data_IF_794857244877
#
_entry.id   IF_794857244877
#
_cell.length_a   1.000
_cell.length_b   1.000
_cell.length_c   1.000
_cell.angle_alpha   90.00
_cell.angle_beta   90.00
_cell.angle_gamma   90.00
#
_symmetry.space_group_name_H-M   'P 1'
#
loop_
_entity.id
_entity.type
_entity.pdbx_description
1 polymer ?
#
# COMPACT_ATOMS: atom_id res chain seq x y z
N UNK A 1 14.28 0.64 -11.43
CA UNK A 1 15.52 1.72 -11.07
C UNK A 1 16.14 1.36 -9.96
N UNK A 2 15.30 1.36 -8.32
CA UNK A 2 15.08 1.12 -7.37
C UNK A 2 16.24 0.03 -6.76
N UNK A 3 16.00 -1.35 -7.00
CA UNK A 3 16.72 -2.45 -7.27
C UNK A 3 18.73 -2.55 -7.84
N UNK A 4 18.39 -1.93 -8.67
CA UNK A 4 19.88 -1.61 -9.81
C UNK A 4 20.76 -0.25 -8.75
N UNK A 5 20.06 0.76 -7.98
CA UNK A 5 20.98 1.87 -7.11
C UNK A 5 21.42 1.06 -6.34
N UNK A 6 20.23 0.31 -5.39
CA UNK A 6 20.69 -0.46 -4.37
C UNK A 6 21.87 -1.44 -4.44
N UNK A 7 21.64 -2.57 -5.81
CA UNK A 7 22.79 -3.19 -5.98
C UNK A 7 24.45 -2.14 -5.93
N UNK A 8 24.35 -1.72 -7.01
CA UNK A 8 25.44 -0.56 -7.14
C UNK A 8 25.98 0.29 -5.71
N UNK A 9 24.73 0.31 -5.04
CA UNK A 9 25.31 1.57 -3.65
C UNK A 9 24.26 0.81 -2.50
N UNK A 10 25.03 -0.59 -2.01
CA UNK A 10 24.35 -0.96 -0.83
C UNK A 10 23.73 -0.52 0.37
N UNK A 11 24.53 0.65 0.52
CA UNK A 11 24.57 1.24 1.89
C UNK A 11 23.47 2.38 1.70
N UNK A 12 23.01 3.35 0.48
CA UNK A 12 21.99 3.63 0.22
C UNK A 12 20.78 3.03 1.16
N UNK A 13 20.08 4.03 1.97
CA UNK A 13 18.84 4.20 2.30
C UNK A 13 17.44 4.56 0.74
N UNK A 14 16.64 4.07 0.69
CA UNK A 14 15.94 4.69 -0.31
C UNK A 14 14.16 4.91 0.05
N UNK A 15 13.61 6.14 0.14
CA UNK A 15 12.83 5.91 0.95
C UNK A 15 11.46 6.84 -0.30
N UNK A 16 10.38 6.25 0.04
CA UNK A 16 9.06 7.14 -0.83
C UNK A 16 9.07 8.27 0.26
N UNK A 17 9.50 9.28 0.03
CA UNK A 17 9.02 10.48 0.88
C UNK A 17 7.96 11.15 0.75
N UNK A 18 6.89 11.16 -0.19
CA UNK A 18 5.75 12.21 -0.21
C UNK A 18 4.82 11.15 -1.01
N UNK A 19 2.94 11.32 -0.85
CA UNK A 19 2.06 10.72 -1.74
C UNK A 19 1.19 10.62 -0.73
N UNK A 20 0.08 11.49 -1.50
CA UNK A 20 -0.89 11.78 -0.70
C UNK A 20 -2.66 12.10 -1.44
N UNK A 21 -3.49 11.38 -1.45
CA UNK A 21 -4.73 11.74 -1.43
C UNK A 21 -5.33 12.80 -2.38
N UNK A 22 -6.00 12.38 -2.85
CA UNK A 22 -7.00 13.99 -4.15
C UNK A 22 -8.44 14.06 -3.21
N UNK A 23 -8.79 15.28 -3.05
CA UNK A 23 -10.69 15.55 -2.25
C UNK A 23 -10.99 14.67 -3.29
N UNK A 24 -11.17 15.21 -4.75
CA UNK A 24 -12.21 14.77 -5.83
C UNK A 24 -11.80 13.56 -6.41
N UNK A 25 -10.96 12.89 -5.98
CA UNK A 25 -10.55 11.68 -6.69
C UNK A 25 -10.24 10.59 -5.54
N UNK A 26 -11.49 10.25 -5.76
CA UNK A 26 -12.06 8.81 -5.06
C UNK A 26 -11.13 8.68 -3.38
N UNK A 27 -11.16 9.79 -2.48
CA UNK A 27 -10.77 10.29 -1.42
C UNK A 27 -10.89 9.51 -0.38
N UNK A 28 -11.91 8.51 0.07
CA UNK A 28 -12.29 7.47 0.99
C UNK A 28 -12.25 6.02 0.37
N UNK A 29 -12.28 5.66 -1.40
CA UNK A 29 -12.34 4.65 -1.70
C UNK A 29 -11.14 4.15 -2.37
N UNK A 30 -9.94 4.82 -2.53
CA UNK A 30 -8.73 4.52 -3.52
C UNK A 30 -7.69 3.51 -2.53
N UNK A 31 -8.07 2.92 -1.71
CA UNK A 31 -7.41 2.12 -0.52
C UNK A 31 -6.45 1.15 -1.38
N UNK A 32 -6.98 0.54 -2.05
CA UNK A 32 -6.39 -0.73 -3.05
C UNK A 32 -4.93 0.04 -4.02
N UNK A 33 -5.35 1.52 -4.28
CA UNK A 33 -4.02 2.02 -4.96
C UNK A 33 -3.07 1.82 -4.16
N UNK A 34 -3.41 3.21 -2.68
CA UNK A 34 -2.56 2.92 -1.94
C UNK A 34 -1.83 1.74 -1.00
N UNK A 35 -2.00 0.98 -1.00
CA UNK A 35 -1.99 -0.55 -0.90
C UNK A 35 -0.79 -1.13 -1.84
N UNK A 36 -1.45 -1.05 -3.23
CA UNK A 36 -0.74 -1.19 -4.22
C UNK A 36 0.51 -0.62 -4.28
N UNK A 37 0.53 1.05 -4.36
CA UNK A 37 1.43 1.78 -4.33
C UNK A 37 2.60 1.17 -3.25
N UNK A 38 2.41 1.47 -2.02
CA UNK A 38 2.91 0.94 -0.54
C UNK A 38 3.60 -0.48 -1.35
N UNK A 39 3.02 -1.75 -1.00
CA UNK A 39 3.78 -2.80 -1.60
C UNK A 39 4.74 -2.74 -2.50
N UNK A 40 4.43 -2.02 -3.66
CA UNK A 40 5.41 -1.99 -4.74
C UNK A 40 6.56 -1.20 -4.53
N UNK A 41 6.55 -0.14 -3.60
CA UNK A 41 7.85 0.52 -2.86
C UNK A 41 8.60 -0.29 -1.90
N UNK A 42 7.82 -1.12 -0.83
CA UNK A 42 8.41 -2.20 -0.21
C UNK A 42 8.68 -3.04 -0.58
N UNK A 43 8.47 -3.66 -1.98
CA UNK A 43 9.15 -4.86 -2.67
C UNK A 43 10.31 -4.49 -3.39
N UNK A 44 10.48 -3.08 -4.09
CA UNK A 44 11.49 -2.41 -4.84
C UNK A 44 12.70 -1.87 -3.96
N UNK A 45 12.37 -2.35 -2.40
CA UNK A 45 13.41 -1.94 -0.88
C UNK A 45 13.46 -0.88 -0.76
N UNK A 46 12.46 -0.12 -0.84
CA UNK A 46 12.06 1.19 -0.01
C UNK A 46 12.11 1.15 1.43
N UNK A 47 13.18 1.76 2.35
CA UNK A 47 13.49 1.50 4.01
C UNK A 47 11.91 2.28 4.47
N UNK A 48 11.14 3.20 4.01
CA UNK A 48 10.26 4.02 4.35
C UNK A 48 9.30 4.26 3.22
N UNK A 49 7.65 4.37 3.56
CA UNK A 49 6.98 4.80 2.82
C UNK A 49 6.13 5.97 3.48
N UNK A 50 6.30 7.37 2.74
CA UNK A 50 5.50 8.32 3.51
C UNK A 50 4.41 8.57 3.31
N UNK A 51 2.89 8.92 3.64
CA UNK A 51 2.27 10.10 3.26
C UNK A 51 2.27 10.93 3.30
N UNK A 52 1.43 12.00 2.66
CA UNK A 52 1.50 13.30 2.48
C UNK A 52 -0.10 14.28 2.39
N UNK A 53 -0.33 14.55 3.67
CA UNK A 53 0.11 15.36 4.92
C UNK A 53 -1.05 14.15 5.80
N UNK A 54 -1.09 14.27 6.90
CA UNK A 54 -1.29 13.92 8.54
C UNK A 54 -2.39 13.92 8.74
N UNK A 55 -2.99 15.38 8.15
CA UNK A 55 -4.23 15.95 8.98
C UNK A 55 -4.35 17.39 7.84
N UNK A 56 -5.42 17.44 6.75
CA UNK A 56 -6.07 18.97 5.97
C UNK A 56 -7.23 18.84 6.54
N UNK A 57 -7.66 20.39 6.06
CA UNK A 57 -9.16 20.85 6.18
C UNK A 57 -9.82 19.83 5.05
N UNK A 58 -11.07 20.47 4.82
CA UNK A 58 -12.27 19.97 3.44
C UNK A 58 -11.76 20.74 2.49
N UNK A 59 -10.49 21.31 2.30
CA UNK A 59 -10.32 22.10 1.16
C UNK A 59 -9.18 21.97 1.10
N UNK A 60 -7.97 21.14 1.35
CA UNK A 60 -6.99 20.68 1.35
C UNK A 60 -6.26 21.73 2.10
N UNK A 61 -6.52 22.09 3.08
CA UNK A 61 -5.50 23.54 4.30
C UNK A 61 -5.15 23.04 5.02
N UNK A 62 -4.20 23.60 5.98
CA UNK A 62 -4.09 25.09 5.72
C UNK A 62 -3.39 25.58 4.54
N UNK A 63 -3.44 26.44 4.06
CA UNK A 63 -2.68 26.69 2.27
C UNK A 63 -1.79 26.88 2.40
N UNK A 64 -1.12 25.64 0.92
CA UNK A 64 -0.77 26.04 0.17
C UNK A 64 -0.57 25.61 -0.94
N UNK A 65 -2.15 25.02 -1.72
CA UNK A 65 -2.21 24.38 -2.57
C UNK A 65 -3.59 24.71 -3.48
N UNK A 66 -3.24 24.81 -5.03
CA UNK A 66 -3.67 24.49 -6.26
C UNK A 66 -4.57 23.71 -6.71
N UNK A 67 -3.92 22.23 -5.86
CA UNK A 67 -4.28 20.81 -5.85
C UNK A 67 -5.38 20.15 -4.81
N UNK A 68 -6.27 20.54 -4.11
CA UNK A 68 -6.83 19.85 -3.76
C UNK A 68 -6.95 18.59 -2.87
N UNK A 69 -5.03 18.52 -2.43
CA UNK A 69 -4.92 17.74 -1.58
C UNK A 69 -5.93 17.00 -0.31
N UNK A 70 -5.86 15.86 -0.45
CA UNK A 70 -6.43 15.50 0.74
C UNK A 70 -5.30 15.10 1.55
N UNK A 71 -5.15 14.75 3.25
CA UNK A 71 -4.48 14.66 4.06
C UNK A 71 -5.09 12.94 4.41
N UNK A 72 -4.17 11.99 5.30
CA UNK A 72 -4.85 11.02 5.51
C UNK A 72 -5.75 10.70 6.64
N UNK A 73 -6.11 11.73 6.89
CA UNK A 73 -7.69 12.14 7.53
C UNK A 73 -7.61 13.55 6.88
N UNK A 74 -9.01 13.98 6.75
CA UNK A 74 -9.52 15.27 6.97
C UNK A 74 -10.73 15.69 7.16
N UNK A 75 -10.48 17.26 8.21
CA UNK A 75 -10.91 17.68 9.36
C UNK A 75 -12.13 18.93 8.75
N UNK A 76 -13.43 18.25 8.81
CA UNK A 76 -13.83 19.59 7.95
C UNK A 76 -13.99 20.63 9.65
N UNK A 77 -13.28 21.84 9.23
CA UNK A 77 -13.16 23.42 9.75
C UNK A 77 -14.53 23.39 10.66
N UNK A 78 -16.06 23.44 9.98
CA UNK A 78 -16.87 23.73 10.92
C UNK A 78 -17.83 22.87 11.71
N UNK A 79 -17.45 21.64 11.21
CA UNK A 79 -18.13 20.40 12.03
C UNK A 79 -17.45 20.04 12.70
N UNK A 80 -16.21 19.75 12.48
CA UNK A 80 -15.19 18.73 13.40
C UNK A 80 -15.35 17.56 13.23
N UNK A 81 -16.19 17.15 11.78
CA UNK A 81 -15.94 15.59 10.89
C UNK A 81 -14.98 15.27 10.87
N UNK A 82 -14.34 14.34 11.31
CA UNK A 82 -13.17 13.36 10.55
C UNK A 82 -13.48 12.42 9.26
N UNK A 83 -12.88 12.39 8.33
CA UNK A 83 -13.55 11.18 6.91
C UNK A 83 -11.92 11.11 7.22
N UNK A 84 -11.66 9.82 7.09
CA UNK A 84 -10.83 8.62 6.95
C UNK A 84 -10.51 8.35 5.35
N UNK A 85 -9.20 8.51 5.08
CA UNK A 85 -8.98 8.82 3.41
C UNK A 85 -8.33 6.87 3.02
N UNK A 86 -8.70 6.78 1.60
CA UNK A 86 -8.56 5.24 1.08
C UNK A 86 -6.87 4.73 1.45
N UNK A 87 -5.82 6.16 1.65
CA UNK A 87 -4.71 5.69 1.97
C UNK A 87 -5.00 5.54 3.84
N UNK A 88 -5.70 6.28 4.41
CA UNK A 88 -5.55 5.57 6.08
C UNK A 88 -6.05 4.32 6.04
N UNK A 89 -6.90 3.99 5.54
CA UNK A 89 -7.27 2.42 5.22
C UNK A 89 -6.42 1.77 4.97
N UNK A 90 -5.56 1.70 3.96
CA UNK A 90 -3.86 1.01 3.54
C UNK A 90 -3.33 0.98 4.39
N UNK A 91 -2.75 1.75 4.98
CA UNK A 91 -2.14 2.13 6.04
C UNK A 91 -2.14 1.02 7.34
N UNK A 92 -3.80 1.21 7.51
CA UNK A 92 -4.03 0.29 8.71
C UNK A 92 -3.84 -1.52 8.56
N UNK A 93 -3.47 -1.50 7.05
CA UNK A 93 -3.29 -3.01 6.08
C UNK A 93 -2.00 -3.02 6.19
N UNK A 94 -0.85 -2.06 6.52
CA UNK A 94 0.50 -2.18 6.42
C UNK A 94 0.94 -1.73 7.59
N UNK A 95 0.58 -0.88 8.61
CA UNK A 95 1.71 0.00 9.60
C UNK A 95 1.39 -0.78 10.32
N UNK A 96 0.13 -1.26 10.67
CA UNK A 96 -0.47 -2.06 12.15
C UNK A 96 0.42 -3.48 12.30
N UNK A 97 1.24 -4.40 11.07
CA UNK A 97 0.84 -5.35 11.28
C UNK A 97 2.65 -5.42 10.79
N UNK A 98 2.98 -4.48 9.47
CA UNK A 98 4.81 -4.40 9.10
C UNK A 98 5.08 -3.31 9.82
N UNK A 99 6.32 -4.15 11.04
CA UNK A 99 6.30 -3.02 11.93
C UNK A 99 7.97 -2.48 11.70
N UNK A 100 8.46 -1.59 12.24
CA UNK A 100 10.05 -0.93 11.83
C UNK A 100 10.88 -2.33 12.20
N UNK A 101 11.83 -2.47 11.05
CA UNK A 101 12.99 -3.37 11.05
C UNK A 101 12.47 -4.57 10.51
N UNK A 102 10.66 -5.02 10.07
CA UNK A 102 10.40 -6.28 9.25
C UNK A 102 11.58 -6.16 7.87
N UNK A 103 11.60 -7.37 8.40
CA UNK A 103 12.20 -7.99 6.67
C UNK A 103 11.37 -7.77 5.81
N UNK A 104 11.43 -7.23 4.22
CA UNK A 104 10.32 -7.10 3.55
C UNK A 104 10.54 -8.52 2.35
N UNK A 105 9.86 -9.20 1.95
CA UNK A 105 10.00 -10.28 0.47
C UNK A 105 9.22 -9.85 -0.58
N UNK A 106 9.39 -9.55 -1.56
CA UNK A 106 8.65 -9.54 -2.56
C UNK A 106 8.05 -10.92 -3.01
N UNK A 107 6.79 -10.60 -3.23
CA UNK A 107 6.21 -11.58 -3.50
C UNK A 107 6.35 -11.85 -5.00
N UNK A 108 6.59 -13.57 -5.62
CA UNK A 108 6.77 -14.23 -6.92
C UNK A 108 5.57 -15.37 -7.07
N UNK A 109 5.57 -14.81 -8.64
CA UNK A 109 4.25 -15.35 -8.74
C UNK A 109 4.00 -15.14 -10.56
N UNK A 110 3.90 -15.96 -11.15
CA UNK A 110 2.58 -15.98 -12.55
C UNK A 110 1.69 -15.37 -12.97
N UNK A 111 0.92 -14.37 -11.88
CA UNK A 111 -0.32 -13.90 -11.27
C UNK A 111 0.48 -12.43 -11.29
N UNK A 112 1.32 -11.92 -10.67
CA UNK A 112 1.98 -10.98 -9.86
C UNK A 112 2.71 -10.20 -11.00
N UNK A 113 2.08 -9.15 -11.51
CA UNK A 113 2.56 -8.23 -12.66
C UNK A 113 3.85 -7.58 -12.03
N UNK A 114 4.95 -8.08 -13.07
CA UNK A 114 6.48 -6.89 -13.53
C UNK A 114 6.19 -5.52 -13.10
N UNK A 115 6.28 -4.98 -12.46
CA UNK A 115 6.43 -3.54 -12.29
C UNK A 115 6.59 -2.52 -13.15
N UNK A 116 5.41 -2.49 -13.72
CA UNK A 116 5.04 -1.23 -14.71
C UNK A 116 3.92 -0.78 -13.86
N UNK A 117 4.12 1.03 -13.97
CA UNK A 117 3.36 2.15 -13.25
C UNK A 117 2.00 1.66 -14.58
N UNK A 118 1.95 0.96 -15.67
CA UNK A 118 0.72 0.96 -16.32
C UNK A 118 0.21 -0.87 -16.55
N UNK A 119 -0.53 -0.81 -15.99
CA UNK A 119 -1.15 -2.58 -16.27
C UNK A 119 -1.98 -2.47 -18.25
N UNK A 120 -1.28 -3.46 -18.63
CA UNK A 120 -1.97 -3.68 -20.23
C UNK A 120 -3.13 -4.18 -19.61
N UNK A 121 -4.14 -3.57 -20.94
CA UNK A 121 -5.31 -3.37 -20.83
C UNK A 121 -6.68 -4.23 -20.31
N UNK A 122 -5.74 -6.05 -20.35
CA UNK A 122 -6.35 -7.03 -20.06
C UNK A 122 -6.92 -7.66 -18.92
N UNK A 123 -5.57 -7.48 -17.84
CA UNK A 123 -5.66 -8.15 -16.58
C UNK A 123 -5.12 -7.44 -15.64
N UNK A 124 -5.57 -7.32 -14.44
CA UNK A 124 -5.40 -6.17 -13.68
C UNK A 124 -4.88 -7.16 -12.48
N UNK A 125 -3.22 -7.48 -11.97
CA UNK A 125 -2.99 -8.28 -11.13
C UNK A 125 -3.47 -8.25 -9.92
N UNK A 126 -3.31 -9.04 -8.90
CA UNK A 126 -3.11 -8.95 -7.52
C UNK A 126 -1.91 -8.83 -7.19
N UNK A 127 -1.77 -7.49 -6.36
CA UNK A 127 -0.70 -6.87 -6.06
C UNK A 127 -0.28 -7.24 -4.54
N UNK A 128 0.88 -7.45 -3.61
CA UNK A 128 1.53 -6.77 -2.33
C UNK A 128 2.61 -7.68 -2.17
N UNK A 129 2.60 -7.90 -0.52
CA UNK A 129 4.19 -7.56 0.06
C UNK A 129 4.04 -8.57 1.12
N UNK A 130 5.33 -9.01 1.33
CA UNK A 130 4.86 -10.09 2.47
C UNK A 130 6.65 -10.13 3.36
N UNK A 131 6.33 -9.69 4.68
CA UNK A 131 7.59 -9.66 6.04
C UNK A 131 7.76 -10.14 6.73
N UNK A 132 8.81 -10.63 7.62
CA UNK A 132 9.02 -11.04 8.48
C UNK A 132 9.37 -9.83 9.70
N UNK A 133 8.52 -9.84 10.73
CA UNK A 133 9.14 -9.10 11.79
C UNK A 133 10.16 -9.51 12.79
N UNK A 134 10.74 -8.75 13.95
CA UNK A 134 11.51 -8.90 14.79
C UNK A 134 11.17 -10.62 15.76
N UNK A 135 9.66 -9.87 15.58
CA UNK A 135 9.40 -11.08 16.39
C UNK A 135 8.89 -12.55 15.72
N UNK A 136 9.38 -12.83 14.87
CA UNK A 136 9.35 -13.92 13.91
C UNK A 136 7.88 -14.27 13.39
N UNK A 137 6.86 -13.03 13.52
CA UNK A 137 5.41 -13.03 13.23
C UNK A 137 5.71 -12.58 11.60
N UNK A 138 4.89 -13.25 10.97
CA UNK A 138 4.81 -13.81 9.09
C UNK A 138 3.51 -12.44 8.68
N UNK A 139 3.61 -11.30 8.14
CA UNK A 139 2.51 -10.99 7.27
C UNK A 139 2.65 -11.01 5.99
N UNK A 140 1.41 -11.31 5.70
CA UNK A 140 1.20 -11.19 4.07
C UNK A 140 0.18 -9.98 3.46
N UNK A 141 -0.28 -8.69 2.78
CA UNK A 141 -0.85 -8.10 2.84
C UNK A 141 -1.10 -8.22 0.89
N UNK A 142 -2.18 -8.58 0.41
CA UNK A 142 -2.60 -8.38 -0.73
C UNK A 142 -3.71 -7.63 -1.43
N UNK A 143 -3.74 -6.76 -2.17
CA UNK A 143 -4.69 -6.03 -2.65
C UNK A 143 -5.33 -6.49 -3.98
N UNK A 144 -6.34 -6.66 -4.06
CA UNK A 144 -7.06 -6.55 -5.14
C UNK A 144 -7.92 -5.40 -6.60
N UNK A 145 -7.03 -4.50 -6.69
CA UNK A 145 -7.22 -3.55 -7.78
C UNK A 145 -8.37 -3.72 -8.33
N UNK A 146 -8.50 -4.91 -9.43
CA UNK A 146 -9.62 -5.59 -10.25
C UNK A 146 -11.22 -4.95 -10.01
N UNK A 147 -11.58 -5.22 -10.86
CA UNK A 147 -13.51 -4.75 -10.57
C UNK A 147 -14.47 -6.31 -10.58
N UNK A 148 -13.33 -7.23 -10.44
CA UNK A 148 -14.00 -8.71 -10.32
C UNK A 148 -13.26 -9.55 -8.53
N UNK A 149 -13.68 -10.17 -8.58
CA UNK A 149 -13.18 -11.47 -7.25
C UNK A 149 -12.05 -11.89 -7.81
N UNK A 150 -11.10 -11.99 -7.30
CA UNK A 150 -9.66 -12.65 -7.91
C UNK A 150 -9.28 -14.27 -6.58
N UNK A 151 -9.70 -15.38 -6.93
CA UNK A 151 -8.73 -16.25 -6.03
C UNK A 151 -7.09 -16.70 -6.03
N UNK A 152 -6.41 -15.99 -4.93
CA UNK A 152 -5.06 -16.27 -4.65
C UNK A 152 -5.19 -17.41 -3.95
N UNK A 153 -3.88 -18.22 -4.73
CA UNK A 153 -2.89 -19.30 -3.81
C UNK A 153 -2.10 -18.80 -3.59
N UNK A 154 -1.49 -19.47 -1.41
CA UNK A 154 0.09 -18.82 -1.49
C UNK A 154 0.23 -20.13 -0.90
N UNK A 155 1.50 -20.17 -0.71
CA UNK A 155 2.13 -21.54 -0.12
C UNK A 155 3.28 -20.47 1.53
N UNK A 156 2.56 -21.37 2.67
CA UNK A 156 3.33 -20.51 3.56
C UNK A 156 3.91 -22.09 4.31
N UNK A 157 5.37 -22.18 5.13
CA UNK A 157 5.82 -23.37 5.83
C UNK A 157 5.26 -24.75 4.71
N UNK A 158 5.36 -25.11 3.70
CA UNK A 158 4.86 -26.15 2.91
C UNK A 158 3.01 -26.22 3.03
N UNK A 159 2.43 -25.55 3.70
CA UNK A 159 0.89 -25.76 3.45
C UNK A 159 0.58 -24.31 2.30
N UNK A 160 -0.51 -25.35 1.58
CA UNK A 160 -1.75 -24.16 0.77
C UNK A 160 -2.48 -24.06 1.55
N UNK A 161 -2.81 -22.54 1.10
CA UNK A 161 -3.85 -21.43 1.55
C UNK A 161 -4.33 -21.20 0.55
N UNK A 162 -5.59 -20.82 0.60
CA UNK A 162 -6.73 -20.20 -0.05
C UNK A 162 -7.20 -18.56 0.33
N UNK A 163 -7.58 -17.95 -0.54
CA UNK A 163 -7.72 -16.51 -0.12
C UNK A 163 -8.90 -15.91 -1.13
N UNK A 164 -9.93 -15.42 -0.85
CA UNK A 164 -11.05 -14.81 -2.03
C UNK A 164 -10.70 -13.34 -1.68
N UNK A 165 -10.10 -12.55 -2.65
CA UNK A 165 -10.03 -10.95 -2.90
C UNK A 165 -11.26 -10.62 -3.53
N UNK A 166 -11.99 -9.73 -2.74
CA UNK A 166 -13.30 -9.13 -3.42
C UNK A 166 -13.21 -7.71 -4.39
N UNK A 167 -13.58 -7.08 -5.19
CA UNK A 167 -13.42 -6.44 -5.80
C UNK A 167 -12.83 -5.08 -5.12
N UNK A 168 -11.57 -4.35 -5.52
CA UNK A 168 -11.28 -2.97 -4.41
C UNK A 168 -11.07 -3.75 -3.37
N UNK A 169 -10.22 -4.26 -3.05
CA UNK A 169 -9.88 -5.02 -1.54
C UNK A 169 -8.46 -5.18 -0.91
N UNK A 170 -8.52 -4.88 0.29
CA UNK A 170 -7.10 -5.38 1.21
C UNK A 170 -7.19 -6.47 1.97
N UNK A 171 -6.48 -7.46 1.88
CA UNK A 171 -6.60 -8.44 2.90
C UNK A 171 -5.46 -8.54 3.77
N UNK A 172 -5.00 -8.38 5.06
CA UNK A 172 -3.72 -9.02 5.89
C UNK A 172 -4.00 -10.39 5.96
N UNK A 173 -2.93 -11.14 6.25
CA UNK A 173 -2.71 -12.13 6.84
C UNK A 173 -2.02 -12.78 8.02
N UNK A 174 -2.00 -12.54 9.08
CA UNK A 174 -0.48 -12.87 9.96
C UNK A 174 -0.41 -14.12 10.27
N UNK A 175 0.77 -14.99 10.27
CA UNK A 175 0.99 -16.21 10.81
C UNK A 175 1.85 -15.92 12.49
N UNK A 176 1.84 -16.65 13.39
CA UNK A 176 2.38 -16.67 14.43
C UNK A 176 2.84 -17.79 14.59
#
# INVERSE_FOLDING_TARGET
MAEKIKEKYPGLSWNFTEGGPRLYDNYDSDWCKWAVTAARALSSGADSFTGWNLVLDERGGPLSGLFGCGGLVTLDSRTGEITKSGQYKAFCHLSKFIRPGAKIYRLSSDTFGTSTFAYPAREIPVEGVAAVNADSSHVLVLANPAKEKKAVEYSYNGKHYFAILWPNSVATVVFE
#
